data_IF_829205250851
#
_entry.id   IF_829205250851
#
_cell.length_a   1.000
_cell.length_b   1.000
_cell.length_c   1.000
_cell.angle_alpha   90.00
_cell.angle_beta   90.00
_cell.angle_gamma   90.00
#
_symmetry.space_group_name_H-M   'P 1'
#
loop_
_entity.id
_entity.type
_entity.pdbx_description
1 polymer ?
#
# COMPACT_ATOMS: atom_id res chain seq x y z
N UNK A 1 5.86 0.04 -27.06
CA UNK A 1 4.41 -0.42 -26.54
C UNK A 1 3.96 0.59 -24.96
N UNK A 2 3.11 0.45 -24.65
CA UNK A 2 2.80 1.53 -23.49
C UNK A 2 2.80 0.39 -22.16
N UNK A 3 3.63 1.16 -21.22
CA UNK A 3 3.81 0.38 -19.45
C UNK A 3 2.77 0.90 -18.95
N UNK A 4 3.21 2.65 -18.24
CA UNK A 4 2.72 3.09 -16.82
C UNK A 4 1.70 4.03 -17.56
N UNK A 5 1.29 4.81 -16.95
CA UNK A 5 0.13 5.79 -17.44
C UNK A 5 -0.09 6.38 -15.84
N UNK A 6 -0.65 7.85 -16.31
CA UNK A 6 -1.28 8.45 -15.24
C UNK A 6 -2.46 9.14 -16.03
N UNK A 7 -3.53 9.48 -15.03
CA UNK A 7 -4.47 10.56 -15.39
C UNK A 7 -4.10 11.92 -15.06
N UNK A 8 -4.56 12.50 -16.55
CA UNK A 8 -4.07 14.28 -16.31
C UNK A 8 -5.20 14.66 -15.60
N UNK A 9 -6.27 14.66 -16.54
CA UNK A 9 -7.74 15.30 -16.29
C UNK A 9 -8.68 13.99 -16.99
N UNK A 10 -10.27 14.13 -16.66
CA UNK A 10 -11.04 13.25 -17.04
C UNK A 10 -11.21 12.81 -18.44
N UNK A 11 -10.39 13.44 -19.27
CA UNK A 11 -10.30 13.59 -21.08
C UNK A 11 -9.22 13.20 -21.56
N UNK A 12 -7.54 12.90 -20.54
CA UNK A 12 -6.41 12.91 -20.58
C UNK A 12 -5.54 12.20 -20.08
N UNK A 13 -4.97 11.23 -20.65
CA UNK A 13 -3.99 10.11 -19.89
C UNK A 13 -2.65 10.19 -20.44
N UNK A 14 -1.29 10.43 -20.19
CA UNK A 14 -0.15 10.17 -20.16
C UNK A 14 0.08 9.03 -20.21
N UNK A 15 0.92 8.46 -21.29
CA UNK A 15 1.78 7.02 -20.65
C UNK A 15 3.21 7.41 -21.27
N UNK A 16 3.79 6.25 -20.51
CA UNK A 16 5.12 6.25 -21.00
C UNK A 16 4.84 4.83 -22.21
N UNK A 17 5.77 5.66 -23.51
CA UNK A 17 6.43 4.58 -24.50
C UNK A 17 7.39 4.11 -24.49
N UNK A 18 7.91 3.15 -24.36
CA UNK A 18 8.80 2.18 -24.90
C UNK A 18 9.91 2.10 -25.96
N UNK A 19 8.69 2.22 -26.62
CA UNK A 19 9.23 2.40 -28.35
C UNK A 19 9.60 0.81 -29.00
N UNK A 20 9.90 0.96 -29.68
CA UNK A 20 10.77 -0.50 -30.62
C UNK A 20 11.91 -0.04 -31.69
N UNK A 21 12.36 -0.95 -32.14
CA UNK A 21 13.37 -0.70 -33.25
C UNK A 21 13.40 0.52 -34.08
N UNK A 22 12.10 0.58 -34.41
CA UNK A 22 11.58 1.77 -35.47
C UNK A 22 10.66 2.59 -34.76
N UNK A 23 10.14 2.93 -33.51
CA UNK A 23 9.39 3.78 -32.72
C UNK A 23 10.39 4.52 -31.75
N UNK A 24 10.23 5.68 -31.53
CA UNK A 24 11.11 6.01 -30.58
C UNK A 24 10.70 5.79 -29.35
N UNK A 25 11.08 5.54 -28.42
CA UNK A 25 10.30 6.14 -26.76
C UNK A 25 10.65 7.20 -26.20
N UNK A 26 9.35 7.49 -25.68
CA UNK A 26 8.78 8.92 -25.18
C UNK A 26 7.59 8.88 -24.23
N UNK A 27 6.92 9.84 -24.00
CA UNK A 27 6.00 10.02 -23.27
C UNK A 27 5.22 10.60 -24.22
N UNK A 28 3.77 9.96 -24.32
CA UNK A 28 2.07 10.25 -25.02
C UNK A 28 1.17 11.15 -24.53
N UNK A 29 0.45 11.80 -24.71
CA UNK A 29 -0.69 11.79 -24.09
C UNK A 29 -2.13 11.65 -25.29
N UNK A 30 -2.99 10.83 -24.62
CA UNK A 30 -3.85 10.18 -25.47
C UNK A 30 -5.40 11.30 -24.70
N UNK A 31 -6.17 11.64 -25.63
CA UNK A 31 -7.48 12.13 -25.37
C UNK A 31 -8.44 11.57 -25.70
N UNK A 32 -9.34 10.92 -24.90
CA UNK A 32 -10.36 10.07 -25.13
C UNK A 32 -11.64 10.68 -25.77
N UNK A 33 -11.79 11.40 -25.36
CA UNK A 33 -13.32 12.17 -26.09
C UNK A 33 -12.87 12.35 -27.72
N UNK A 34 -12.11 12.80 -27.93
CA UNK A 34 -11.39 12.82 -29.38
C UNK A 34 -10.44 12.02 -30.84
N UNK A 35 -10.55 10.46 -29.44
CA UNK A 35 -9.88 9.36 -29.83
C UNK A 35 -8.32 10.04 -30.38
N UNK A 36 -7.74 10.49 -29.91
CA UNK A 36 -6.38 11.04 -30.50
C UNK A 36 -4.94 10.82 -29.82
N UNK A 37 -4.03 10.61 -30.10
CA UNK A 37 -2.46 10.74 -29.21
C UNK A 37 -1.52 11.38 -30.08
N UNK A 38 -1.08 12.63 -29.04
CA UNK A 38 0.16 13.06 -29.48
C UNK A 38 1.53 12.40 -28.99
N UNK A 39 2.65 12.43 -28.94
CA UNK A 39 3.38 12.75 -28.63
C UNK A 39 4.09 13.70 -28.01
N UNK A 40 4.38 13.64 -26.42
CA UNK A 40 4.89 14.74 -25.86
C UNK A 40 6.45 15.33 -25.95
N UNK A 41 7.16 14.29 -25.59
CA UNK A 41 8.67 13.93 -25.41
C UNK A 41 9.04 12.90 -26.09
N UNK A 42 9.96 12.26 -26.85
CA UNK A 42 10.93 11.57 -27.27
C UNK A 42 12.56 11.52 -26.86
N UNK A 43 13.07 12.17 -26.82
CA UNK A 43 14.33 12.67 -25.90
C UNK A 43 14.63 13.70 -25.27
N UNK A 44 16.00 13.35 -24.87
CA UNK A 44 16.62 14.21 -24.13
C UNK A 44 17.86 15.11 -24.96
N UNK A 45 18.09 15.98 -25.30
CA UNK A 45 18.97 16.69 -25.64
C UNK A 45 19.55 16.27 -27.17
N UNK A 46 19.01 15.61 -27.48
CA UNK A 46 18.58 14.60 -29.13
C UNK A 46 19.10 13.03 -28.70
N UNK A 47 19.35 12.99 -27.42
CA UNK A 47 19.53 11.37 -27.34
C UNK A 47 18.16 10.51 -26.98
N UNK A 48 18.01 9.57 -27.25
CA UNK A 48 16.49 8.70 -27.65
C UNK A 48 16.53 8.17 -26.08
N UNK A 49 15.28 8.30 -25.59
CA UNK A 49 15.31 7.72 -24.06
C UNK A 49 15.44 6.49 -24.30
N UNK A 50 15.50 5.70 -22.52
CA UNK A 50 16.03 4.25 -23.05
C UNK A 50 14.46 2.93 -23.60
N UNK A 51 13.69 3.41 -22.70
CA UNK A 51 12.44 2.59 -22.33
C UNK A 51 11.68 3.21 -21.01
N UNK A 52 10.98 4.10 -21.68
CA UNK A 52 10.56 5.05 -20.06
C UNK A 52 8.99 4.17 -19.75
N UNK A 53 9.10 3.46 -18.14
CA UNK A 53 8.08 2.49 -17.34
C UNK A 53 7.50 3.18 -16.60
N UNK A 54 7.56 4.00 -15.58
CA UNK A 54 6.03 4.05 -14.40
C UNK A 54 6.62 5.82 -14.55
N UNK A 55 5.02 6.49 -14.76
CA UNK A 55 4.73 8.23 -14.44
C UNK A 55 3.90 8.31 -13.58
N UNK A 56 4.49 9.37 -12.95
CA UNK A 56 3.23 9.89 -12.35
C UNK A 56 3.27 11.20 -12.26
N UNK A 57 2.11 12.21 -12.05
CA UNK A 57 1.87 13.79 -12.68
C UNK A 57 1.37 14.56 -11.03
N UNK A 58 2.31 15.84 -10.41
CA UNK A 58 2.08 16.29 -9.56
C UNK A 58 0.63 17.06 -9.93
N UNK A 59 0.41 17.91 -8.62
CA UNK A 59 -0.79 18.60 -8.98
C UNK A 59 -0.64 20.02 -9.92
N UNK A 60 0.72 20.60 -9.37
CA UNK A 60 1.14 21.50 -10.82
C UNK A 60 1.52 20.96 -11.67
N UNK A 61 0.90 20.51 -12.37
CA UNK A 61 0.80 19.44 -14.14
C UNK A 61 2.18 19.11 -14.47
N UNK A 62 3.05 18.49 -13.18
CA UNK A 62 4.33 18.66 -13.76
C UNK A 62 4.44 16.77 -13.66
N UNK A 63 4.77 16.03 -15.15
CA UNK A 63 4.73 14.77 -14.95
C UNK A 63 6.71 14.39 -14.73
N UNK A 64 6.45 12.84 -13.64
CA UNK A 64 7.60 12.75 -13.10
C UNK A 64 7.43 10.99 -14.12
N UNK A 65 8.82 10.74 -14.51
CA UNK A 65 8.55 9.44 -15.17
C UNK A 65 10.19 8.75 -14.68
N UNK A 66 10.41 7.12 -14.97
CA UNK A 66 11.23 6.54 -14.99
C UNK A 66 11.86 5.91 -16.12
N UNK A 67 13.42 5.98 -16.67
CA UNK A 67 13.53 5.57 -17.73
C UNK A 67 14.86 4.34 -17.92
N UNK A 68 14.43 3.34 -17.56
CA UNK A 68 15.51 1.95 -17.53
C UNK A 68 15.85 1.78 -18.78
N UNK A 69 16.39 0.31 -18.75
CA UNK A 69 16.70 -0.23 -19.80
C UNK A 69 16.18 -1.29 -20.40
N UNK A 70 15.24 -1.63 -19.85
CA UNK A 70 14.37 -3.02 -19.87
C UNK A 70 14.51 -3.27 -21.24
N UNK A 71 13.89 -2.57 -22.53
CA UNK A 71 13.86 -2.80 -23.66
C UNK A 71 14.90 -3.39 -24.42
N UNK A 72 16.15 -2.63 -24.14
CA UNK A 72 17.39 -2.95 -24.49
C UNK A 72 17.39 -4.27 -24.13
N UNK A 73 17.36 -4.73 -22.64
CA UNK A 73 17.62 -6.47 -22.63
C UNK A 73 16.74 -6.79 -22.66
N UNK A 74 15.54 -6.93 -23.25
CA UNK A 74 14.48 -7.33 -23.60
C UNK A 74 14.75 -7.82 -25.24
N UNK A 75 15.81 -6.63 -25.85
CA UNK A 75 15.82 -6.97 -27.35
C UNK A 75 15.00 -6.13 -28.33
N UNK A 76 14.20 -5.29 -28.06
CA UNK A 76 13.86 -4.66 -28.87
C UNK A 76 13.51 -3.31 -28.76
N UNK A 77 14.81 -2.74 -28.55
CA UNK A 77 14.97 -1.73 -28.30
C UNK A 77 16.64 -1.51 -28.50
N UNK A 78 17.17 -0.24 -29.31
CA UNK A 78 18.83 -0.12 -29.73
C UNK A 78 19.28 0.40 -28.12
N UNK A 79 20.67 -0.13 -28.22
CA UNK A 79 21.90 0.44 -27.48
C UNK A 79 21.16 1.85 -26.20
N UNK A 80 21.23 1.44 -25.20
CA UNK A 80 20.84 2.97 -24.55
C UNK A 80 21.83 4.20 -24.84
N UNK A 81 21.16 5.40 -25.13
CA UNK A 81 22.49 6.28 -24.79
C UNK A 81 22.48 7.34 -23.51
N UNK A 82 21.40 6.76 -22.74
CA UNK A 82 21.09 7.27 -21.56
C UNK A 82 21.30 6.53 -20.54
N UNK A 83 21.49 7.25 -19.62
CA UNK A 83 21.73 6.36 -17.97
C UNK A 83 20.15 5.99 -17.34
N UNK A 84 19.94 5.16 -16.08
CA UNK A 84 18.87 4.60 -15.43
C UNK A 84 18.14 5.82 -14.46
N UNK A 85 17.52 6.48 -15.18
CA UNK A 85 17.23 8.21 -14.90
C UNK A 85 15.28 8.20 -14.65
N UNK A 86 15.74 9.09 -13.30
CA UNK A 86 13.82 9.99 -13.04
C UNK A 86 14.08 11.14 -13.72
N UNK A 87 13.28 11.72 -14.70
CA UNK A 87 12.86 12.71 -15.45
C UNK A 87 11.44 13.46 -15.16
N UNK A 88 11.42 14.72 -15.52
CA UNK A 88 10.53 15.64 -14.95
C UNK A 88 10.20 16.38 -16.27
N UNK A 89 8.64 16.64 -16.47
CA UNK A 89 8.66 17.55 -18.06
C UNK A 89 7.43 17.82 -17.64
N UNK A 90 6.94 19.35 -18.15
CA UNK A 90 5.36 20.09 -17.67
C UNK A 90 4.67 19.04 -19.17
N UNK A 91 3.51 19.64 -18.82
CA UNK A 91 2.40 18.86 -20.00
C UNK A 91 2.71 19.61 -21.85
N UNK A 92 3.60 20.52 -21.44
CA UNK A 92 3.97 21.42 -22.57
C UNK A 92 4.89 20.57 -23.34
N UNK A 93 5.98 20.03 -22.98
CA UNK A 93 6.98 19.14 -23.15
C UNK A 93 8.13 20.26 -23.34
N UNK A 94 8.08 21.22 -22.92
CA UNK A 94 8.91 22.50 -23.09
C UNK A 94 10.13 22.05 -21.37
N UNK A 95 9.96 21.82 -20.38
CA UNK A 95 10.59 22.00 -19.30
C UNK A 95 11.01 20.79 -18.72
N UNK A 96 11.52 19.36 -19.98
CA UNK A 96 12.44 18.49 -19.59
C UNK A 96 13.99 18.37 -18.52
N UNK A 97 13.35 18.09 -17.83
CA UNK A 97 15.21 18.26 -16.66
C UNK A 97 15.60 16.52 -16.10
N UNK A 98 16.39 15.89 -15.96
CA UNK A 98 17.02 14.88 -15.14
C UNK A 98 16.71 15.26 -13.71
N UNK A 99 16.12 14.87 -12.70
CA UNK A 99 16.01 14.86 -11.64
C UNK A 99 16.18 13.97 -10.61
N UNK A 100 16.78 12.63 -10.56
CA UNK A 100 17.58 11.81 -10.01
C UNK A 100 18.59 10.86 -11.08
N UNK A 101 19.66 10.33 -10.46
CA UNK A 101 20.46 9.26 -11.08
C UNK A 101 20.86 8.08 -10.13
N UNK A 102 21.89 7.69 -10.09
CA UNK A 102 22.45 6.56 -9.58
C UNK A 102 21.51 5.42 -9.12
N UNK A 103 20.34 5.01 -9.72
CA UNK A 103 19.44 3.80 -9.91
C UNK A 103 20.21 2.94 -10.56
N UNK A 104 20.29 1.31 -10.34
CA UNK A 104 20.32 0.41 -11.09
C UNK A 104 19.07 0.12 -12.46
N UNK A 105 18.30 -0.04 -12.17
CA UNK A 105 17.34 0.17 -12.67
C UNK A 105 15.57 0.73 -12.04
N UNK A 106 15.76 1.74 -12.07
CA UNK A 106 14.38 2.54 -11.54
C UNK A 106 12.91 2.19 -12.18
N UNK A 107 12.21 1.88 -11.52
CA UNK A 107 11.13 1.16 -11.63
C UNK A 107 9.41 2.59 -11.28
N UNK A 108 8.90 1.71 -10.37
CA UNK A 108 7.57 2.21 -9.72
C UNK A 108 7.54 3.76 -9.30
N UNK A 109 7.21 4.02 -9.64
CA UNK A 109 6.90 5.74 -8.87
C UNK A 109 5.63 6.39 -8.25
N UNK A 110 5.77 6.75 -6.78
CA UNK A 110 4.49 7.25 -5.95
C UNK A 110 4.43 8.30 -5.76
N UNK A 111 4.05 9.33 -5.46
CA UNK A 111 3.85 10.29 -4.93
C UNK A 111 3.11 10.25 -3.20
N UNK A 112 3.11 10.81 -1.70
CA UNK A 112 2.91 10.85 -1.41
C UNK A 112 1.74 12.45 -1.33
N UNK A 113 0.60 12.25 -0.65
CA UNK A 113 -0.49 13.15 -0.43
C UNK A 113 -0.16 14.28 -0.35
N UNK A 114 1.13 15.15 0.46
CA UNK A 114 1.74 16.38 0.10
C UNK A 114 2.37 16.53 -0.80
N UNK A 115 2.57 15.56 -1.52
CA UNK A 115 3.63 15.86 -2.52
C UNK A 115 5.00 16.71 -2.55
N UNK A 116 5.46 16.45 -1.02
CA UNK A 116 6.67 16.74 -0.68
C UNK A 116 7.59 15.58 -0.57
N UNK A 117 6.94 14.12 -0.60
CA UNK A 117 8.03 12.81 -0.90
C UNK A 117 7.71 12.08 -2.46
N UNK A 118 8.57 11.30 -3.45
CA UNK A 118 8.57 10.68 -4.30
C UNK A 118 9.00 9.45 -3.68
N UNK A 119 8.47 8.33 -4.18
CA UNK A 119 9.12 6.81 -3.85
C UNK A 119 9.40 6.74 -5.37
N UNK A 120 10.43 5.60 -5.30
CA UNK A 120 11.20 5.12 -6.27
C UNK A 120 11.29 3.82 -6.33
N UNK A 121 11.19 2.87 -6.51
CA UNK A 121 11.73 1.41 -6.98
C UNK A 121 12.87 1.02 -7.67
N UNK A 122 13.92 0.20 -7.07
CA UNK A 122 14.68 -0.23 -7.78
C UNK A 122 14.49 -1.97 -8.13
N UNK A 123 14.78 -2.27 -9.55
CA UNK A 123 14.57 -3.67 -9.40
C UNK A 123 15.72 -4.11 -10.41
N UNK A 124 16.84 -3.31 -10.03
CA UNK A 124 18.40 -4.06 -10.55
C UNK A 124 18.58 -5.53 -10.06
N UNK A 125 18.12 -6.09 -9.17
CA UNK A 125 18.27 -7.92 -8.61
C UNK A 125 18.19 -8.54 -9.81
N UNK A 126 17.51 -8.12 -11.07
CA UNK A 126 17.45 -9.15 -12.09
C UNK A 126 17.84 -8.31 -13.30
N UNK A 127 18.39 -9.05 -13.91
CA UNK A 127 19.22 -8.66 -15.36
C UNK A 127 18.48 -8.92 -16.79
N UNK A 128 18.65 -8.68 -17.36
CA UNK A 128 18.74 -9.39 -18.90
C UNK A 128 18.89 -10.77 -19.49
N UNK A 129 19.76 -11.23 -18.64
CA UNK A 129 20.35 -12.49 -18.34
C UNK A 129 18.98 -13.74 -17.79
N UNK A 130 18.02 -13.06 -16.85
CA UNK A 130 17.06 -14.05 -16.56
C UNK A 130 17.67 -14.59 -15.16
N UNK A 131 18.80 -14.11 -14.42
CA UNK A 131 19.28 -14.44 -13.05
C UNK A 131 19.11 -13.53 -12.07
N UNK A 132 18.65 -13.66 -10.66
CA UNK A 132 19.21 -13.15 -9.56
C UNK A 132 20.69 -12.62 -9.38
N UNK A 133 20.42 -11.24 -9.40
CA UNK A 133 22.02 -11.08 -8.84
C UNK A 133 21.97 -10.21 -7.39
N UNK A 134 22.08 -11.15 -6.34
CA UNK A 134 21.35 -10.48 -4.94
C UNK A 134 22.48 -9.14 -4.11
N UNK A 135 23.54 -8.89 -5.09
CA UNK A 135 24.17 -7.62 -4.75
C UNK A 135 23.70 -6.08 -5.36
N UNK A 136 22.30 -6.65 -6.51
CA UNK A 136 21.71 -5.38 -6.68
C UNK A 136 20.67 -5.07 -6.20
N UNK A 137 20.25 -3.68 -6.73
CA UNK A 137 18.84 -3.43 -5.64
C UNK A 137 17.73 -4.33 -6.22
N UNK A 138 17.23 -4.58 -4.18
CA UNK A 138 15.49 -4.86 -5.15
C UNK A 138 14.48 -4.02 -3.78
N UNK A 139 14.80 -2.93 -4.00
CA UNK A 139 14.88 -1.61 -3.09
C UNK A 139 13.68 -0.70 -3.14
N UNK A 140 13.24 -0.04 -2.35
CA UNK A 140 12.12 0.91 -2.10
C UNK A 140 13.33 1.83 -1.28
N UNK A 141 13.30 3.32 -2.50
CA UNK A 141 13.89 5.11 -2.21
C UNK A 141 12.56 5.81 -1.94
N UNK A 142 12.79 6.14 -0.97
CA UNK A 142 11.98 7.78 -0.56
C UNK A 142 13.37 8.72 -1.02
N UNK A 143 12.71 10.21 -1.43
CA UNK A 143 13.20 10.89 -1.80
C UNK A 143 12.42 11.96 -1.55
N UNK A 144 13.23 13.42 -0.86
CA UNK A 144 12.39 14.77 -0.52
C UNK A 144 12.06 15.21 -1.88
N UNK A 145 10.66 15.72 -2.39
CA UNK A 145 10.77 16.62 -3.21
C UNK A 145 10.80 17.83 -3.19
N UNK A 146 11.04 18.54 -3.52
CA UNK A 146 10.94 20.09 -3.67
C UNK A 146 10.10 20.45 -5.03
N UNK A 147 8.10 20.53 -4.57
CA UNK A 147 7.89 20.84 -5.64
C UNK A 147 8.05 22.14 -6.22
N UNK A 148 8.37 22.35 -7.05
CA UNK A 148 8.46 23.57 -8.12
C UNK A 148 7.95 23.24 -9.76
N UNK A 149 7.01 24.02 -10.43
CA UNK A 149 6.11 24.18 -11.55
C UNK A 149 7.18 23.99 -12.37
N UNK A 150 7.92 24.86 -12.12
CA UNK A 150 9.48 24.96 -13.18
C UNK A 150 10.60 24.38 -12.66
N UNK A 151 10.43 23.81 -11.34
CA UNK A 151 12.18 23.30 -11.30
C UNK A 151 11.93 22.16 -10.06
N UNK A 152 11.64 21.44 -10.35
CA UNK A 152 11.32 20.26 -9.09
C UNK A 152 12.89 19.40 -9.24
N UNK A 153 12.88 18.89 -7.77
CA UNK A 153 14.21 18.73 -7.56
C UNK A 153 13.72 17.52 -6.84
N UNK A 154 14.87 16.30 -6.25
CA UNK A 154 14.94 15.12 -5.41
C UNK A 154 16.08 15.36 -4.73
N UNK A 155 16.01 15.25 -2.75
CA UNK A 155 17.16 15.37 -2.49
C UNK A 155 17.06 14.52 -1.26
N UNK A 156 17.79 14.06 -0.29
CA UNK A 156 17.23 12.99 1.29
C UNK A 156 17.32 11.86 0.72
N UNK A 157 17.79 10.83 -0.66
CA UNK A 157 17.34 9.74 -0.71
C UNK A 157 18.04 8.60 0.70
N UNK A 158 16.58 7.75 0.91
CA UNK A 158 16.80 7.30 1.91
C UNK A 158 15.96 5.82 1.35
N UNK A 159 16.66 4.57 2.14
CA UNK A 159 16.39 3.86 1.91
C UNK A 159 15.24 3.17 2.97
N UNK A 160 13.71 2.76 2.47
CA UNK A 160 12.96 2.70 3.10
C UNK A 160 12.63 0.86 3.39
N UNK A 161 12.97 0.34 2.47
CA UNK A 161 12.75 -1.29 2.54
C UNK A 161 13.28 -1.59 1.25
N UNK A 162 13.60 -3.21 1.81
CA UNK A 162 13.66 -4.17 0.60
C UNK A 162 12.67 -5.18 0.39
N UNK A 163 12.02 -5.24 -0.92
CA UNK A 163 11.35 -6.37 -0.98
C UNK A 163 11.78 -7.67 -0.47
N UNK A 164 10.62 -8.72 0.09
CA UNK A 164 10.65 -10.10 0.47
C UNK A 164 11.10 -11.15 -0.58
N UNK A 165 10.36 -10.94 -1.73
CA UNK A 165 10.85 -12.21 -2.61
C UNK A 165 10.44 -10.90 -4.18
N UNK A 166 11.78 -11.45 -4.98
CA UNK A 166 12.27 -10.69 -5.77
C UNK A 166 12.37 -9.50 -6.21
N UNK A 167 11.23 -8.64 -6.71
CA UNK A 167 11.51 -7.24 -6.80
C UNK A 167 10.27 -6.48 -6.49
N UNK A 168 10.87 -5.02 -6.38
CA UNK A 168 9.66 -4.19 -6.18
C UNK A 168 9.15 -3.54 -7.39
N UNK A 169 7.95 -3.73 -7.93
CA UNK A 169 7.75 -3.30 -9.38
C UNK A 169 7.20 -2.31 -9.33
N UNK A 170 5.62 -2.02 -9.63
CA UNK A 170 4.80 -1.28 -9.10
C UNK A 170 4.40 -0.86 -7.82
N UNK A 171 4.50 0.34 -7.25
CA UNK A 171 4.36 1.13 -6.15
C UNK A 171 2.85 2.23 -6.03
N UNK A 172 2.04 1.76 -4.91
CA UNK A 172 1.34 2.77 -4.79
C UNK A 172 1.53 3.84 -3.43
N UNK A 173 1.02 4.70 -2.91
CA UNK A 173 1.02 5.40 -1.64
C UNK A 173 -1.21 5.28 -0.93
N UNK A 174 -1.10 5.17 0.03
CA UNK A 174 -2.75 4.93 0.37
C UNK A 174 -3.11 6.47 0.73
N UNK A 175 -4.05 6.76 1.56
CA UNK A 175 -4.15 7.94 1.82
C UNK A 175 -4.08 8.14 3.18
N UNK A 176 -3.69 6.75 4.15
CA UNK A 176 -2.80 7.14 5.36
C UNK A 176 -1.20 6.85 4.94
N UNK A 177 -0.99 6.48 4.31
CA UNK A 177 0.36 6.75 4.05
C UNK A 177 1.45 5.56 4.14
N UNK A 178 0.28 4.27 3.74
CA UNK A 178 0.78 3.08 3.78
C UNK A 178 1.38 2.92 2.43
N UNK A 179 2.14 2.17 2.45
CA UNK A 179 2.77 1.62 0.60
C UNK A 179 2.23 0.50 0.57
N UNK A 180 2.24 0.20 -0.98
CA UNK A 180 1.16 -1.17 -1.39
C UNK A 180 2.39 -1.08 -2.88
N UNK A 181 3.28 -1.74 -2.85
CA UNK A 181 4.00 -2.62 -3.91
C UNK A 181 3.56 -3.93 -4.37
N UNK A 182 3.84 -4.19 -5.42
CA UNK A 182 3.82 -5.82 -6.44
C UNK A 182 5.00 -6.31 -6.31
N UNK A 183 5.18 -7.43 -5.91
CA UNK A 183 6.63 -8.22 -5.69
C UNK A 183 6.48 -9.63 -6.23
N UNK A 184 7.61 -10.30 -6.35
CA UNK A 184 7.29 -11.72 -6.85
C UNK A 184 6.29 -12.76 -5.42
N UNK A 185 6.34 -11.93 -4.29
CA UNK A 185 5.20 -12.58 -3.18
C UNK A 185 3.82 -12.21 -3.20
N UNK A 186 3.44 -11.37 -4.35
CA UNK A 186 1.86 -11.06 -4.45
C UNK A 186 2.52 -9.35 -4.17
N UNK A 187 1.21 -8.94 -3.33
CA UNK A 187 1.52 -8.06 -2.76
C UNK A 187 1.86 -7.07 -1.20
N UNK A 188 2.81 -6.53 -1.22
CA UNK A 188 3.69 -6.20 -0.06
C UNK A 188 2.76 -4.74 0.57
N UNK A 189 2.62 -4.90 1.69
CA UNK A 189 1.79 -3.35 2.17
C UNK A 189 2.72 -3.23 3.41
N UNK A 190 3.61 -1.79 3.43
CA UNK A 190 4.69 -1.23 4.27
C UNK A 190 3.79 -0.27 4.99
N UNK A 191 3.98 -0.18 6.32
CA UNK A 191 3.72 1.38 7.16
C UNK A 191 4.37 2.69 6.07
N UNK A 192 4.34 4.18 6.36
CA UNK A 192 4.95 5.17 6.19
C UNK A 192 6.19 5.36 6.32
N UNK A 193 6.86 4.34 7.41
CA UNK A 193 7.96 4.45 7.42
C UNK A 193 8.70 2.96 6.78
N UNK A 194 8.44 2.31 5.79
CA UNK A 194 8.73 1.07 5.44
C UNK A 194 8.90 0.32 5.65
N UNK A 195 8.38 -0.09 6.89
CA UNK A 195 8.05 -1.36 7.45
C UNK A 195 7.50 -2.28 6.89
N UNK A 196 7.34 -3.48 6.73
CA UNK A 196 6.53 -4.78 6.38
C UNK A 196 5.38 -4.50 6.87
N UNK A 197 4.20 -4.93 7.18
CA UNK A 197 2.82 -4.87 7.67
C UNK A 197 2.02 -5.97 7.26
N UNK A 198 1.80 -6.00 5.97
CA UNK A 198 1.39 -7.66 5.23
C UNK A 198 1.61 -8.24 4.16
N UNK A 199 1.73 -9.56 3.72
CA UNK A 199 2.15 -9.84 2.06
C UNK A 199 0.34 -10.49 1.77
N UNK A 200 -0.22 -10.46 0.87
CA UNK A 200 -1.08 -10.65 -0.12
C UNK A 200 -0.91 -11.43 -0.36
N UNK A 201 -0.79 -12.81 -0.44
CA UNK A 201 0.27 -13.76 -1.53
C UNK A 201 -1.03 -14.01 -2.40
N UNK A 202 0.21 -13.78 -3.67
CA UNK A 202 -0.37 -13.98 -5.03
C UNK A 202 0.23 -15.04 -6.14
N UNK A 203 0.00 -15.92 -6.41
CA UNK A 203 0.70 -16.97 -7.87
C UNK A 203 1.33 -16.31 -8.63
N UNK A 204 2.14 -16.14 -9.32
CA UNK A 204 3.17 -15.35 -10.20
C UNK A 204 3.52 -13.73 -10.40
N UNK A 205 3.42 -13.43 -9.08
CA UNK A 205 3.39 -12.32 -8.70
C UNK A 205 2.46 -11.21 -8.98
N UNK A 206 3.15 -9.88 -8.37
CA UNK A 206 2.32 -8.75 -9.21
C UNK A 206 3.24 -7.82 -10.05
N UNK A 207 3.18 -7.27 -11.07
CA UNK A 207 4.09 -6.37 -11.93
C UNK A 207 3.74 -4.59 -11.15
N UNK A 208 2.33 -4.39 -11.38
CA UNK A 208 1.85 -3.58 -11.06
C UNK A 208 0.45 -3.23 -10.59
N UNK A 209 0.45 -2.39 -9.55
CA UNK A 209 -1.31 -2.00 -9.00
C UNK A 209 -1.53 -0.55 -8.99
N UNK A 210 -2.95 -0.84 -8.86
CA UNK A 210 -3.59 0.95 -8.87
C UNK A 210 -5.06 0.79 -8.63
N UNK A 211 -5.44 1.78 -7.31
CA UNK A 211 -6.34 2.01 -6.44
C UNK A 211 -7.30 2.61 -7.14
N UNK A 212 -8.49 1.72 -7.28
CA UNK A 212 -10.05 1.80 -8.12
C UNK A 212 -11.09 2.28 -7.39
N UNK A 213 -10.70 3.81 -6.94
CA UNK A 213 -11.71 4.25 -5.28
C UNK A 213 -11.19 3.47 -4.23
N UNK A 214 -12.09 3.57 -3.19
CA UNK A 214 -11.73 3.41 -1.61
C UNK A 214 -12.22 2.08 -1.61
N UNK A 215 -12.61 1.04 -2.30
CA UNK A 215 -12.40 -0.02 -1.92
C UNK A 215 -11.92 -1.29 -2.41
N UNK A 216 -11.15 -1.03 -3.49
CA UNK A 216 -10.52 -1.77 -4.82
C UNK A 216 -9.09 -1.67 -4.74
N UNK A 217 -8.19 -2.73 -4.95
CA UNK A 217 -6.65 -2.31 -5.61
C UNK A 217 -6.63 -3.53 -7.02
N UNK A 218 -7.25 -2.97 -8.23
CA UNK A 218 -6.80 -3.98 -9.40
C UNK A 218 -4.71 -3.71 -9.47
N UNK A 219 -4.71 -5.39 -9.61
CA UNK A 219 -3.00 -5.72 -9.47
C UNK A 219 -3.03 -6.40 -10.65
N UNK A 220 -2.15 -5.95 -11.45
CA UNK A 220 -1.28 -6.67 -12.55
C UNK A 220 -0.26 -7.37 -12.30
N UNK A 221 -0.40 -8.88 -13.20
CA UNK A 221 0.53 -10.06 -12.68
C UNK A 221 0.97 -10.35 -14.26
N UNK A 222 1.68 -9.77 -14.92
CA UNK A 222 1.78 -9.95 -16.24
C UNK A 222 0.72 -10.22 -17.16
N UNK A 223 0.40 -11.86 -17.29
CA UNK A 223 -0.84 -12.30 -17.90
C UNK A 223 -2.28 -12.18 -17.09
N UNK A 224 -2.19 -11.91 -15.87
CA UNK A 224 -2.94 -11.94 -15.42
C UNK A 224 -3.55 -10.51 -14.87
N UNK A 225 -4.93 -10.10 -14.46
CA UNK A 225 -5.30 -9.09 -13.88
C UNK A 225 -6.32 -9.46 -12.73
N UNK A 226 -5.99 -9.45 -11.40
CA UNK A 226 -6.30 -9.34 -10.45
C UNK A 226 -7.76 -8.12 -9.67
N UNK A 227 -8.62 -8.43 -8.70
CA UNK A 227 -8.75 -7.29 -7.92
C UNK A 227 -8.97 -8.17 -6.61
N UNK A 228 -8.15 -7.13 -5.73
CA UNK A 228 -8.28 -7.20 -4.89
C UNK A 228 -9.52 -5.97 -3.95
N UNK A 229 -10.35 -6.58 -3.08
CA UNK A 229 -11.33 -5.90 -2.54
C UNK A 229 -10.66 -5.62 -1.21
N UNK A 230 -10.71 -4.03 -1.21
CA UNK A 230 -9.99 -3.35 -0.03
C UNK A 230 -11.60 -3.48 1.33
N UNK A 231 -11.40 -4.24 2.35
CA UNK A 231 -12.63 -3.60 3.33
C UNK A 231 -12.19 -2.45 3.84
N UNK A 232 -13.50 -1.63 3.94
CA UNK A 232 -13.42 0.06 3.98
C UNK A 232 -12.76 -0.17 5.18
N UNK A 233 -11.83 1.33 4.97
CA UNK A 233 -11.38 2.08 6.14
C UNK A 233 -9.81 1.74 6.27
N UNK A 234 -9.17 2.05 5.58
CA UNK A 234 -7.31 2.42 5.95
C UNK A 234 -7.18 3.98 7.03
N UNK A 235 -8.52 4.19 8.14
CA UNK A 235 -8.58 5.19 8.93
C UNK A 235 -9.28 4.17 10.33
N UNK A 236 -8.58 4.66 11.53
CA UNK A 236 -9.45 4.78 12.72
C UNK A 236 -10.56 5.19 12.85
N UNK A 237 -11.30 4.05 12.61
CA UNK A 237 -12.77 3.97 12.78
C UNK A 237 -13.58 4.82 13.90
N UNK A 238 -14.58 5.66 13.96
CA UNK A 238 -15.20 5.46 14.83
C UNK A 238 -16.80 5.03 14.75
N UNK A 239 -16.66 4.05 15.21
CA UNK A 239 -18.58 3.06 14.63
C UNK A 239 -19.39 3.36 15.85
N UNK A 240 -20.39 4.05 15.76
CA UNK A 240 -21.59 4.11 16.61
C UNK A 240 -22.19 3.33 16.38
N UNK A 241 -22.60 2.31 16.96
CA UNK A 241 -24.08 1.83 17.21
C UNK A 241 -25.29 2.40 17.27
N UNK A 242 -26.76 1.80 17.85
CA UNK A 242 -27.69 2.25 17.88
C UNK A 242 -28.15 2.13 19.45
N UNK A 243 -29.94 2.73 19.90
CA UNK A 243 -30.09 1.81 21.18
C UNK A 243 -30.95 1.07 20.59
N UNK A 244 -30.51 -0.05 19.71
CA UNK A 244 -30.97 -2.00 19.51
C UNK A 244 -29.95 -2.71 19.46
N UNK A 245 -30.25 -3.88 19.60
CA UNK A 245 -28.58 -5.08 19.26
C UNK A 245 -28.42 -4.81 17.99
N UNK A 246 -27.00 -4.57 17.33
CA UNK A 246 -26.28 -4.55 16.94
C UNK A 246 -25.69 -5.48 16.68
N UNK A 247 -25.39 -5.90 15.17
CA UNK A 247 -23.80 -6.65 14.84
C UNK A 247 -22.58 -5.45 14.24
N UNK A 248 -21.62 -5.13 15.32
CA UNK A 248 -21.11 -4.31 14.62
C UNK A 248 -19.14 -5.08 14.07
N UNK A 249 -18.81 -4.69 12.75
CA UNK A 249 -17.70 -4.90 12.45
C UNK A 249 -16.77 -4.05 12.64
N UNK A 250 -15.60 -4.24 12.76
CA UNK A 250 -14.28 -2.89 12.73
C UNK A 250 -13.54 -3.73 11.41
N UNK A 251 -12.52 -2.79 11.59
CA UNK A 251 -11.57 -3.08 10.74
C UNK A 251 -10.20 -3.49 10.83
N UNK A 252 -9.03 -4.18 10.01
CA UNK A 252 -7.58 -4.57 10.72
C UNK A 252 -6.97 -2.98 11.59
N UNK A 253 -7.51 -2.03 11.83
CA UNK A 253 -6.75 -0.78 12.23
C UNK A 253 -7.18 -0.59 13.40
N UNK A 254 -6.54 0.37 14.35
CA UNK A 254 -6.96 0.51 15.82
C UNK A 254 -8.13 1.70 15.26
N UNK A 255 -9.56 0.94 15.72
CA UNK A 255 -10.72 1.63 15.93
C UNK A 255 -11.19 2.54 17.01
N UNK A 256 -11.82 2.89 17.27
CA UNK A 256 -12.81 3.38 18.40
C UNK A 256 -14.08 3.00 18.28
N UNK A 257 -15.26 1.88 18.98
CA UNK A 257 -16.20 1.19 19.26
C UNK A 257 -16.90 2.09 20.21
N UNK A 258 -18.78 2.03 19.81
CA UNK A 258 -19.24 2.23 20.84
C UNK A 258 -20.95 1.77 20.38
N UNK A 259 -21.18 0.57 20.53
CA UNK A 259 -22.02 -0.07 20.48
C UNK A 259 -23.81 0.21 20.68
N UNK A 260 -23.41 0.48 22.17
CA UNK A 260 -24.70 1.88 22.23
C UNK A 260 -25.47 0.67 23.32
N UNK A 261 -26.70 0.62 22.97
CA UNK A 261 -27.83 -0.07 24.14
C UNK A 261 -28.27 -1.34 23.19
N UNK A 262 -28.56 -2.59 23.98
CA UNK A 262 -28.99 -3.43 23.41
C UNK A 262 -27.80 -4.58 23.42
N UNK A 263 -28.58 -6.02 22.92
CA UNK A 263 -27.54 -6.88 23.47
C UNK A 263 -26.81 -7.01 21.62
N UNK A 264 -24.94 -6.94 21.58
CA UNK A 264 -24.28 -6.34 20.92
C UNK A 264 -23.20 -7.01 20.55
N UNK A 265 -23.10 -7.39 19.44
CA UNK A 265 -21.84 -8.25 19.00
C UNK A 265 -21.26 -7.55 18.27
N UNK A 266 -19.79 -7.57 18.80
CA UNK A 266 -18.56 -6.66 18.12
C UNK A 266 -17.14 -7.75 18.04
N UNK A 267 -16.98 -7.48 16.87
CA UNK A 267 -15.82 -7.82 16.12
C UNK A 267 -14.94 -6.63 16.03
N UNK A 268 -13.98 -5.88 16.58
CA UNK A 268 -13.45 -5.29 16.19
C UNK A 268 -11.96 -5.52 14.88
N UNK A 269 -11.91 -6.99 14.66
CA UNK A 269 -11.12 -7.34 13.91
C UNK A 269 -9.37 -6.82 14.53
N UNK A 270 -8.51 -7.07 13.39
CA UNK A 270 -7.17 -6.65 13.87
C UNK A 270 -6.90 -5.22 14.33
N UNK A 271 -5.98 -5.38 14.62
CA UNK A 271 -5.25 -3.61 15.39
C UNK A 271 -5.27 -3.38 16.54
N UNK A 272 -4.77 -2.14 17.12
CA UNK A 272 -5.31 -1.78 18.79
C UNK A 272 -6.32 -1.33 19.51
N UNK A 273 -7.88 -1.76 19.40
CA UNK A 273 -8.51 -1.12 19.24
C UNK A 273 -9.31 -0.47 20.88
N UNK A 274 -9.97 0.57 20.53
CA UNK A 274 -11.00 0.83 21.85
C UNK A 274 -12.15 0.41 21.85
N UNK A 275 -13.10 -0.33 22.82
CA UNK A 275 -13.97 -0.96 22.42
C UNK A 275 -14.71 -0.29 23.55
N UNK A 276 -16.31 0.07 23.67
CA UNK A 276 -17.33 0.46 24.71
C UNK A 276 -18.37 -0.60 23.96
N UNK A 277 -19.17 -1.55 24.67
CA UNK A 277 -20.28 -2.30 24.69
C UNK A 277 -21.26 -1.28 24.61
N UNK A 278 -21.76 -0.98 25.99
CA UNK A 278 -22.67 0.04 26.56
C UNK A 278 -23.80 -0.60 27.30
N UNK A 279 -24.95 -0.49 27.58
CA UNK A 279 -26.11 -1.34 27.60
C UNK A 279 -26.68 -2.15 27.40
N UNK A 280 -26.23 -3.67 28.09
CA UNK A 280 -27.03 -4.61 27.28
C UNK A 280 -26.26 -6.07 27.48
N UNK A 281 -26.20 -6.92 27.58
CA UNK A 281 -25.48 -8.24 27.69
C UNK A 281 -24.76 -8.68 26.16
N UNK A 282 -23.69 -7.69 26.47
CA UNK A 282 -22.91 -7.51 24.97
C UNK A 282 -21.58 -8.95 24.70
N UNK A 283 -21.72 -9.21 23.44
CA UNK A 283 -20.64 -10.12 22.91
C UNK A 283 -19.61 -9.68 22.41
N UNK A 284 -18.24 -9.83 22.89
CA UNK A 284 -17.26 -9.08 22.21
C UNK A 284 -16.56 -10.50 21.37
N UNK A 285 -15.73 -10.29 20.14
CA UNK A 285 -15.06 -10.99 19.94
C UNK A 285 -13.46 -10.69 19.87
N UNK A 286 -12.89 -11.49 20.34
CA UNK A 286 -11.27 -11.06 20.39
C UNK A 286 -10.70 -11.77 19.09
N UNK A 287 -9.60 -10.08 19.29
CA UNK A 287 -9.02 -10.68 17.56
C UNK A 287 -7.12 -10.59 17.67
N UNK A 288 -6.51 -10.32 17.19
CA UNK A 288 -5.40 -9.70 16.96
C UNK A 288 -4.97 -8.11 17.38
N UNK A 289 -4.24 -7.86 17.89
CA UNK A 289 -3.82 -6.70 18.56
C UNK A 289 -4.32 -6.52 19.81
N UNK A 290 -3.69 -5.23 20.53
CA UNK A 290 -4.23 -4.75 21.59
C UNK A 290 -5.27 -4.15 22.26
N UNK A 291 -5.84 -4.63 22.24
CA UNK A 291 -7.37 -4.29 22.56
C UNK A 291 -7.48 -3.52 24.06
N UNK A 292 -8.35 -2.65 23.86
CA UNK A 292 -9.22 -2.36 25.17
C UNK A 292 -10.37 -2.22 25.61
N UNK A 293 -11.17 -2.96 26.31
CA UNK A 293 -12.75 -2.99 26.42
C UNK A 293 -12.82 -2.12 27.41
N UNK A 294 -13.75 -0.99 27.35
CA UNK A 294 -13.32 0.36 28.21
C UNK A 294 -14.70 -0.16 29.57
N UNK A 295 -15.58 -1.24 29.01
CA UNK A 295 -16.70 -1.06 30.20
C UNK A 295 -17.34 -2.95 30.17
N UNK A 296 -16.58 -3.33 29.75
CA UNK A 296 -16.86 -4.91 30.32
C UNK A 296 -17.53 -5.12 32.09
N UNK A 297 -18.78 -5.57 31.61
CA UNK A 297 -19.83 -5.92 33.13
C UNK A 297 -19.96 -7.33 33.17
N UNK A 298 -19.85 -7.64 34.22
CA UNK A 298 -19.85 -9.46 34.18
C UNK A 298 -21.27 -10.15 34.05
N UNK A 299 -21.34 -11.03 33.24
CA UNK A 299 -22.76 -11.60 32.59
C UNK A 299 -22.79 -11.46 30.58
N UNK A 300 -21.64 -10.36 30.59
CA UNK A 300 -21.13 -10.44 28.84
C UNK A 300 -20.67 -11.30 28.56
N UNK A 301 -20.21 -11.98 27.04
CA UNK A 301 -19.42 -12.41 26.79
C UNK A 301 -18.38 -12.13 26.35
N UNK A 302 -17.13 -13.12 25.60
CA UNK A 302 -15.84 -13.39 25.59
C UNK A 302 -15.80 -14.17 24.46
N UNK A 303 -15.80 -13.91 23.45
CA UNK A 303 -15.77 -15.32 22.19
C UNK A 303 -14.35 -15.13 21.59
N UNK A 304 -13.39 -16.33 21.27
CA UNK A 304 -12.42 -16.07 20.76
C UNK A 304 -12.57 -17.61 19.54
N UNK A 305 -12.04 -17.15 18.29
CA UNK A 305 -11.60 -18.13 17.39
C UNK A 305 -10.49 -19.20 18.21
N UNK A 306 -11.41 -20.54 18.23
CA UNK A 306 -10.08 -21.64 18.44
C UNK A 306 -9.09 -22.06 17.76
N UNK A 307 -9.96 -21.81 16.53
CA UNK A 307 -8.82 -22.07 15.50
C UNK A 307 -7.30 -21.22 15.26
N UNK A 308 -7.55 -20.43 15.49
CA UNK A 308 -6.54 -18.83 15.95
C UNK A 308 -6.02 -18.81 16.97
N UNK A 309 -6.64 -18.84 17.74
CA UNK A 309 -5.98 -18.76 19.00
C UNK A 309 -5.43 -19.61 20.15
N UNK A 310 -6.24 -20.63 19.77
CA UNK A 310 -6.43 -21.91 20.30
C UNK A 310 -7.42 -22.17 21.95
N UNK A 311 -7.44 -22.85 22.75
CA UNK A 311 -8.16 -22.92 24.02
C UNK A 311 -6.92 -22.73 25.12
N UNK A 312 -5.53 -22.42 25.22
CA UNK A 312 -4.72 -22.52 25.92
C UNK A 312 -4.61 -20.50 26.30
N UNK A 313 -5.44 -20.02 26.93
CA UNK A 313 -5.49 -18.89 27.42
C UNK A 313 -5.23 -18.41 28.84
N UNK A 314 -4.09 -16.95 28.81
CA UNK A 314 -3.00 -16.80 30.14
C UNK A 314 -4.00 -15.42 30.20
N UNK A 315 -4.39 -15.10 31.54
CA UNK A 315 -5.18 -14.64 32.78
C UNK A 315 -4.46 -13.74 33.78
N UNK A 316 -4.28 -12.37 33.44
CA UNK A 316 -3.23 -11.74 34.18
C UNK A 316 -4.05 -10.63 35.02
N UNK A 317 -4.10 -10.33 36.14
CA UNK A 317 -4.17 -8.99 36.37
C UNK A 317 -3.65 -7.92 36.52
N UNK A 318 -4.14 -6.76 36.14
CA UNK A 318 -3.20 -5.98 35.87
C UNK A 318 -3.66 -4.47 36.69
N UNK A 319 -3.48 -4.78 38.12
CA UNK A 319 -4.21 -3.59 38.90
C UNK A 319 -5.49 -3.92 38.78
N UNK A 320 -6.08 -2.84 38.97
CA UNK A 320 -7.69 -3.10 38.96
C UNK A 320 -8.10 -3.82 37.19
N UNK A 321 -7.25 -3.75 36.33
CA UNK A 321 -7.82 -4.74 35.50
C UNK A 321 -7.29 -6.18 34.75
N UNK A 322 -8.10 -7.04 33.69
CA UNK A 322 -7.97 -7.88 33.57
C UNK A 322 -6.91 -8.29 32.40
N UNK A 323 -6.14 -8.73 32.09
CA UNK A 323 -5.84 -9.15 31.20
C UNK A 323 -5.66 -10.72 29.91
N UNK A 324 -6.40 -10.61 28.77
CA UNK A 324 -6.28 -12.20 28.61
C UNK A 324 -5.84 -11.78 27.39
N UNK A 325 -4.67 -12.88 27.39
CA UNK A 325 -3.90 -13.50 26.33
C UNK A 325 -3.19 -14.85 25.97
N UNK A 326 -2.56 -15.07 24.73
CA UNK A 326 -2.60 -16.01 24.33
C UNK A 326 -0.79 -16.10 23.76
N UNK A 327 -0.52 -17.24 23.27
CA UNK A 327 0.86 -17.39 22.67
C UNK A 327 0.98 -17.22 21.28
N UNK A 328 -0.30 -17.16 20.38
CA UNK A 328 -0.83 -16.63 19.26
C UNK A 328 -0.91 -15.39 18.96
N UNK A 329 -0.97 -14.66 19.96
CA UNK A 329 -1.46 -13.26 19.37
C UNK A 329 -2.11 -12.44 20.32
N UNK A 330 -3.23 -13.01 20.30
CA UNK A 330 -4.27 -12.51 21.18
C UNK A 330 -3.71 -11.62 23.23
N UNK A 331 -4.24 -10.62 22.54
CA UNK A 331 -3.88 -9.49 23.94
C UNK A 331 -4.95 -8.53 24.13
N UNK A 332 -6.00 -8.85 24.74
CA UNK A 332 -7.18 -7.75 25.37
C UNK A 332 -6.91 -7.66 26.97
N UNK A 333 -7.22 -6.20 27.15
CA UNK A 333 -7.37 -5.75 28.64
C UNK A 333 -8.70 -5.49 28.66
N UNK A 334 -9.57 -5.58 29.62
CA UNK A 334 -11.09 -5.86 30.19
C UNK A 334 -10.61 -4.51 31.08
N UNK A 335 -11.02 -3.54 31.41
CA UNK A 335 -10.79 -2.05 32.69
C UNK A 335 -11.84 -2.47 33.27
N UNK A 336 -11.23 -2.24 34.58
CA UNK A 336 -11.93 -2.37 35.87
C UNK A 336 -12.73 -3.35 35.93
N UNK A 337 -11.85 -5.04 35.73
CA UNK A 337 -12.23 -6.28 35.66
C UNK A 337 -11.28 -7.14 36.78
N UNK A 338 -12.01 -7.93 37.67
CA UNK A 338 -11.40 -8.60 38.50
C UNK A 338 -11.52 -10.17 38.37
N UNK A 339 -9.96 -10.74 38.12
CA UNK A 339 -10.00 -11.50 37.61
C UNK A 339 -10.38 -13.15 38.39
N UNK A 340 -10.94 -12.86 39.72
CA UNK A 340 -11.88 -13.65 40.34
C UNK A 340 -13.37 -13.84 40.36
N UNK A 341 -13.88 -12.97 39.93
CA UNK A 341 -15.04 -12.14 39.23
C UNK A 341 -15.28 -12.79 37.87
N UNK A 342 -14.13 -12.45 36.68
CA UNK A 342 -14.24 -13.07 35.71
C UNK A 342 -14.08 -14.50 35.78
N UNK A 343 -13.39 -15.13 36.31
CA UNK A 343 -13.45 -16.85 36.53
C UNK A 343 -14.57 -17.70 37.28
N UNK A 344 -15.39 -16.93 37.82
CA UNK A 344 -17.07 -17.16 38.56
C UNK A 344 -17.50 -17.24 37.36
N UNK A 345 -17.82 -16.71 36.29
CA UNK A 345 -18.70 -17.06 35.00
C UNK A 345 -18.25 -17.83 34.32
N UNK A 346 -19.23 -18.36 33.60
CA UNK A 346 -18.85 -18.77 31.87
C UNK A 346 -18.76 -17.54 30.95
N UNK A 347 -17.76 -16.90 30.78
CA UNK A 347 -17.92 -15.58 29.82
C UNK A 347 -17.19 -16.20 28.76
N UNK A 348 -16.56 -17.24 28.82
CA UNK A 348 -15.58 -17.15 27.37
C UNK A 348 -16.34 -18.58 26.74
N UNK A 349 -16.98 -18.47 25.37
CA UNK A 349 -17.09 -18.91 24.35
C UNK A 349 -16.33 -18.99 23.28
N UNK A 350 -15.78 -20.14 23.03
CA UNK A 350 -14.60 -20.85 21.89
C UNK A 350 -15.65 -21.05 20.62
N UNK A 351 -15.86 -20.14 19.69
CA UNK A 351 -16.21 -20.35 18.55
C UNK A 351 -15.09 -21.19 17.32
#
# INVERSE_FOLDING_TARGET
MANGAVEINPDEIAFTMQGDLSTPAGIAIFNHSKNKTRLLINNANGQEFNSPNDIVITDDDILLFTDPTYGFEQNFRPKPELGNWVWSVDLQGENLRMIADGFSKPNGLALNKNQDKLLVTDTGYYTGDGQAHPERPRTIYSYALEPSAQNPSLSNKTVLNIATQGIPDGIKIDASGNIWTGTQAGVEMLNKHGSLQEIIPINGGISNLTFAGEKKLYLLGETRLWTLDLATGGRRNKIFGSRKSNQLDGSAWDDRIQAGHGNDIINAASGDDQIKGGKGDDTFVLSLGKDVILDYDIGETIQINRDVFGQNLTFQQMGDDLNISSSTGLNSLLLNTSLDKFQTTEAIQFI
#
